data_IF_180618674107
#
_entry.id   IF_180618674107
#
_cell.length_a   1.000
_cell.length_b   1.000
_cell.length_c   1.000
_cell.angle_alpha   90.00
_cell.angle_beta   90.00
_cell.angle_gamma   90.00
#
_symmetry.space_group_name_H-M   'P 1'
#
loop_
_entity.id
_entity.type
_entity.pdbx_description
1 polymer ?
#
# COMPACT_ATOMS: atom_id res chain seq x y z
N UNK A 1 -37.78 8.75 -6.68
CA UNK A 1 -37.79 9.62 -5.75
C UNK A 1 -35.91 9.68 -4.82
N UNK A 2 -35.45 10.79 -5.14
CA UNK A 2 -34.01 10.58 -4.63
C UNK A 2 -34.07 11.64 -3.56
N UNK A 3 -34.19 11.72 -2.57
CA UNK A 3 -34.01 12.12 -1.11
C UNK A 3 -33.47 13.22 -1.31
N UNK A 4 -33.07 14.58 -1.32
CA UNK A 4 -31.85 15.88 -1.52
C UNK A 4 -31.27 15.74 -0.16
N UNK A 5 -29.34 15.88 -0.54
CA UNK A 5 -29.03 15.76 0.43
C UNK A 5 -29.66 17.16 1.88
N UNK A 6 -29.39 18.04 2.01
CA UNK A 6 -30.03 18.38 2.77
C UNK A 6 -31.76 18.63 3.52
N UNK A 7 -32.57 17.69 2.55
CA UNK A 7 -34.16 17.56 2.95
C UNK A 7 -34.35 17.09 4.09
N UNK A 8 -35.08 16.22 5.18
CA UNK A 8 -35.47 15.61 6.35
C UNK A 8 -35.15 14.07 5.86
N UNK A 9 -34.36 13.09 6.52
CA UNK A 9 -34.22 12.12 6.19
C UNK A 9 -35.57 10.94 5.96
N UNK A 10 -35.94 10.16 5.29
CA UNK A 10 -36.56 9.15 5.19
C UNK A 10 -36.74 8.19 6.13
N UNK A 11 -35.77 8.16 6.83
CA UNK A 11 -35.17 6.82 8.21
C UNK A 11 -36.08 7.65 9.20
N UNK A 12 -37.03 8.70 9.13
CA UNK A 12 -37.66 8.85 10.37
C UNK A 12 -37.15 9.54 11.66
N UNK A 13 -35.51 9.79 11.46
CA UNK A 13 -34.75 10.47 12.34
C UNK A 13 -35.19 12.09 12.61
N UNK A 14 -35.77 12.37 12.04
CA UNK A 14 -35.27 14.37 12.04
C UNK A 14 -34.64 15.04 11.43
N UNK A 15 -33.21 14.35 11.48
CA UNK A 15 -32.10 14.90 10.85
C UNK A 15 -32.23 14.81 9.35
N UNK A 16 -31.23 15.94 8.76
CA UNK A 16 -31.14 16.14 7.68
C UNK A 16 -30.61 14.94 7.32
N UNK A 17 -30.83 14.33 5.28
CA UNK A 17 -30.36 13.10 4.98
C UNK A 17 -28.82 12.80 4.68
N UNK A 18 -28.08 14.05 4.81
CA UNK A 18 -26.63 14.11 5.25
C UNK A 18 -26.15 13.48 6.11
N UNK A 19 -27.02 13.47 7.45
CA UNK A 19 -26.46 13.61 8.40
C UNK A 19 -27.12 12.16 9.65
N UNK A 20 -28.01 11.54 8.79
CA UNK A 20 -28.85 10.42 8.89
C UNK A 20 -28.37 9.27 8.08
N UNK A 21 -28.71 8.80 6.68
CA UNK A 21 -28.63 7.35 6.26
C UNK A 21 -27.27 7.87 4.97
N UNK A 22 -26.91 9.18 4.60
CA UNK A 22 -25.90 9.36 3.51
C UNK A 22 -24.42 8.87 4.65
N UNK A 23 -23.92 9.41 5.87
CA UNK A 23 -22.87 9.38 6.64
C UNK A 23 -22.87 7.73 6.81
N UNK A 24 -24.00 7.14 7.48
CA UNK A 24 -23.82 5.72 7.83
C UNK A 24 -23.73 4.29 6.73
N UNK A 25 -23.82 4.69 5.30
CA UNK A 25 -22.60 4.20 4.86
C UNK A 25 -21.36 4.34 4.26
N UNK A 26 -20.63 5.49 5.11
CA UNK A 26 -19.34 6.02 4.96
C UNK A 26 -18.54 5.07 6.53
N UNK A 27 -19.88 5.12 7.66
CA UNK A 27 -19.26 4.63 8.84
C UNK A 27 -18.87 3.25 8.86
N UNK A 28 -18.05 2.56 7.40
CA UNK A 28 -17.50 1.28 7.56
C UNK A 28 -15.91 1.86 7.11
N UNK A 29 -15.40 2.53 7.38
CA UNK A 29 -13.89 2.99 6.93
C UNK A 29 -13.53 4.41 7.34
N UNK A 30 -13.97 4.31 8.95
CA UNK A 30 -13.40 5.15 10.25
C UNK A 30 -13.31 4.62 11.75
N UNK A 31 -12.14 3.77 11.73
CA UNK A 31 -11.11 3.55 12.54
C UNK A 31 -9.97 2.85 11.74
N UNK A 32 -8.81 3.74 11.81
CA UNK A 32 -8.03 4.56 12.92
C UNK A 32 -7.89 5.69 12.43
N UNK A 33 -7.78 7.20 12.66
CA UNK A 33 -7.55 8.60 12.96
C UNK A 33 -7.05 9.22 14.30
N UNK A 34 -5.87 8.07 14.80
CA UNK A 34 -5.21 8.67 16.33
C UNK A 34 -4.07 8.11 16.29
N UNK A 35 -2.98 8.03 15.03
CA UNK A 35 -2.04 7.87 15.58
C UNK A 35 -1.14 8.95 14.25
N UNK A 36 -1.21 10.03 14.73
CA UNK A 36 0.07 11.17 14.38
C UNK A 36 1.23 10.30 14.96
N UNK A 37 1.71 8.85 14.27
CA UNK A 37 3.21 8.52 14.58
C UNK A 37 3.43 8.47 13.10
N UNK A 38 4.78 8.52 12.62
CA UNK A 38 5.15 8.20 11.28
C UNK A 38 4.85 6.82 11.25
N UNK A 39 4.12 6.20 10.42
CA UNK A 39 4.13 5.03 10.31
C UNK A 39 5.43 4.28 9.79
N UNK A 40 5.95 3.81 9.49
CA UNK A 40 7.50 3.02 9.58
C UNK A 40 7.03 3.30 7.33
N UNK A 41 8.03 3.55 7.02
CA UNK A 41 8.67 3.30 5.58
C UNK A 41 8.08 2.08 5.34
N UNK A 42 7.46 1.13 5.08
CA UNK A 42 6.69 -0.31 4.76
C UNK A 42 6.96 -0.46 3.25
N UNK A 43 7.62 0.33 2.57
CA UNK A 43 8.05 -0.13 0.84
C UNK A 43 9.14 0.87 0.43
N UNK A 44 9.86 -0.12 -0.25
CA UNK A 44 11.14 -0.21 -1.23
C UNK A 44 10.85 -0.16 -2.72
N UNK A 45 11.38 0.79 -3.53
CA UNK A 45 11.28 0.73 -4.67
C UNK A 45 13.16 0.07 -5.25
N UNK A 46 12.83 -1.04 -5.37
CA UNK A 46 14.76 -1.27 -6.21
C UNK A 46 14.21 -0.87 -7.72
N UNK A 47 15.91 -0.53 -7.75
CA UNK A 47 15.71 -0.15 -9.03
C UNK A 47 17.11 -0.88 -9.97
N UNK A 48 17.09 -1.51 -11.35
CA UNK A 48 18.42 -2.20 -11.93
C UNK A 48 19.76 -1.31 -12.42
N UNK A 49 19.79 -0.10 -11.88
CA UNK A 49 20.50 0.67 -12.43
C UNK A 49 21.02 1.99 -11.36
N UNK A 50 22.12 2.66 -11.38
CA UNK A 50 22.66 3.92 -10.90
C UNK A 50 21.59 4.57 -10.90
N UNK A 51 21.44 6.07 -9.95
CA UNK A 51 20.96 7.05 -10.55
C UNK A 51 21.61 8.06 -11.77
N UNK A 52 21.18 8.19 -12.72
CA UNK A 52 21.65 9.47 -12.94
C UNK A 52 21.89 10.91 -12.70
N UNK A 53 23.14 11.01 -12.69
CA UNK A 53 23.93 12.35 -12.19
C UNK A 53 23.01 13.56 -12.17
N UNK A 54 22.23 13.60 -13.46
CA UNK A 54 21.71 14.74 -13.79
C UNK A 54 19.97 14.91 -13.58
N UNK A 55 19.53 13.90 -12.57
CA UNK A 55 18.05 13.40 -12.28
C UNK A 55 17.83 14.24 -11.48
N UNK A 56 16.35 14.58 -10.82
CA UNK A 56 15.85 15.36 -9.75
C UNK A 56 15.74 14.84 -8.57
N UNK A 57 15.74 15.07 -7.43
CA UNK A 57 15.46 13.80 -5.95
C UNK A 57 14.27 13.67 -5.97
N UNK A 58 13.30 14.52 -6.68
CA UNK A 58 12.05 14.12 -7.18
C UNK A 58 11.62 13.30 -8.81
N UNK A 59 12.68 12.98 -9.52
CA UNK A 59 12.37 11.97 -10.38
C UNK A 59 12.50 10.47 -10.05
N UNK A 60 11.55 9.81 -10.44
CA UNK A 60 11.71 8.73 -10.28
C UNK A 60 11.88 8.41 -11.84
N UNK A 61 13.01 7.26 -11.84
CA UNK A 61 13.33 6.69 -13.24
C UNK A 61 12.80 5.58 -13.27
N UNK A 62 11.08 5.13 -13.96
CA UNK A 62 9.82 4.21 -14.21
C UNK A 62 10.89 3.03 -14.63
N UNK A 63 11.51 3.18 -15.51
CA UNK A 63 12.14 2.06 -16.54
C UNK A 63 13.36 1.33 -16.04
N UNK A 64 13.96 2.06 -15.23
CA UNK A 64 15.12 1.65 -13.95
C UNK A 64 14.09 1.06 -12.97
N UNK A 65 12.44 0.85 -12.51
CA UNK A 65 12.27 0.37 -11.88
C UNK A 65 11.86 -1.44 -12.00
N UNK A 66 12.30 -2.38 -10.99
CA UNK A 66 12.81 -3.82 -10.93
C UNK A 66 11.60 -4.50 -10.47
N UNK A 67 11.87 -3.98 -8.92
CA UNK A 67 10.80 -4.53 -7.83
C UNK A 67 10.25 -3.48 -6.79
N UNK A 68 9.58 -3.67 -6.14
CA UNK A 68 8.71 -3.28 -4.91
C UNK A 68 8.92 -3.79 -3.91
N UNK A 69 9.45 -3.76 -2.83
CA UNK A 69 9.55 -4.73 -1.56
C UNK A 69 8.85 -4.05 -0.21
N UNK A 70 8.11 -4.19 0.06
CA UNK A 70 6.74 -4.32 0.85
C UNK A 70 6.90 -4.99 2.00
N UNK A 71 6.65 -4.33 3.65
CA UNK A 71 6.55 -5.18 4.71
C UNK A 71 4.97 -4.92 4.56
N UNK A 72 4.35 -6.76 5.50
CA UNK A 72 3.09 -6.78 5.47
C UNK A 72 3.12 -6.17 6.90
N UNK A 73 1.70 -4.91 6.83
CA UNK A 73 1.16 -4.66 8.06
C UNK A 73 -0.26 -6.16 8.21
N UNK A 74 -0.55 -5.85 9.64
CA UNK A 74 -1.74 -7.14 10.16
C UNK A 74 -2.54 -7.10 8.81
N UNK A 75 -3.36 -5.79 8.26
CA UNK A 75 -4.26 -6.18 6.89
C UNK A 75 -3.81 -6.52 5.97
N UNK A 76 -2.55 -6.35 5.57
CA UNK A 76 -2.18 -6.90 4.27
C UNK A 76 -2.10 -8.29 3.85
N UNK A 77 -1.21 -8.83 5.21
CA UNK A 77 -1.52 -10.25 5.28
C UNK A 77 -2.27 -11.03 5.07
N UNK A 78 -3.35 -10.41 6.27
CA UNK A 78 -4.91 -11.17 6.11
C UNK A 78 -5.38 -11.58 4.34
N UNK A 79 -5.23 -10.09 3.88
CA UNK A 79 -5.78 -9.87 2.42
C UNK A 79 -5.35 -10.76 1.71
N UNK A 80 -3.84 -11.01 1.35
CA UNK A 80 -3.05 -11.53 0.72
C UNK A 80 -2.93 -13.47 1.18
N UNK A 81 -3.89 -13.73 2.05
CA UNK A 81 -4.24 -14.75 2.75
C UNK A 81 -5.37 -15.10 2.28
N UNK A 82 -6.65 -14.42 2.08
CA UNK A 82 -7.37 -14.55 1.34
C UNK A 82 -7.98 -14.81 0.06
N UNK A 83 -7.08 -13.91 -0.65
CA UNK A 83 -6.82 -13.92 -2.26
C UNK A 83 -6.31 -15.01 -2.65
N UNK A 84 -5.27 -15.62 -1.82
CA UNK A 84 -4.37 -16.40 -2.00
C UNK A 84 -4.96 -17.94 -1.84
N UNK A 85 -6.34 -17.91 -0.84
CA UNK A 85 -6.88 -18.88 -0.15
C UNK A 85 -5.16 -19.57 0.84
N UNK A 86 -4.75 -19.03 1.11
CA UNK A 86 -3.30 -19.62 1.87
C UNK A 86 -3.36 -18.99 3.66
N UNK A 87 -2.81 -19.48 4.42
CA UNK A 87 -2.37 -18.86 5.75
C UNK A 87 -0.97 -18.85 6.07
N UNK A 88 -0.22 -18.53 4.78
CA UNK A 88 1.33 -18.35 4.57
C UNK A 88 1.97 -16.56 5.05
N UNK A 89 1.42 -15.88 5.20
CA UNK A 89 1.13 -14.41 5.28
C UNK A 89 1.44 -13.98 6.88
N UNK A 90 1.68 -13.69 7.51
CA UNK A 90 2.05 -13.35 9.29
C UNK A 90 2.49 -11.73 8.85
N UNK A 91 2.01 -11.21 10.14
CA UNK A 91 2.72 -9.25 10.13
C UNK A 91 3.92 -9.65 10.04
N UNK A 92 4.40 -8.19 9.41
CA UNK A 92 5.97 -7.99 9.51
C UNK A 92 6.96 -9.04 8.66
N UNK A 93 5.83 -10.02 7.78
CA UNK A 93 6.67 -11.05 6.79
C UNK A 93 6.88 -9.47 5.48
N UNK A 94 8.11 -9.82 4.75
CA UNK A 94 8.35 -8.79 3.70
C UNK A 94 8.10 -9.67 2.45
N UNK A 95 7.47 -8.96 1.71
CA UNK A 95 6.70 -9.46 0.03
C UNK A 95 7.74 -8.71 -1.23
N UNK A 96 8.07 -9.09 -2.41
CA UNK A 96 8.29 -8.72 -3.13
C UNK A 96 7.43 -9.09 -4.46
N UNK A 97 7.12 -7.60 -4.91
CA UNK A 97 6.38 -7.56 -6.04
C UNK A 97 6.99 -7.23 -7.29
N UNK A 98 6.89 -8.13 -8.69
CA UNK A 98 7.46 -7.18 -9.86
C UNK A 98 6.75 -7.44 -10.57
N UNK A 99 6.80 -6.84 -11.67
CA UNK A 99 6.23 -6.45 -13.20
C UNK A 99 5.17 -5.45 -13.47
N UNK A 100 4.45 -5.55 -14.63
CA UNK A 100 3.29 -3.95 -14.78
C UNK A 100 2.19 -4.73 -14.14
N UNK A 101 1.41 -3.59 -13.72
CA UNK A 101 -0.01 -4.09 -13.61
C UNK A 101 -1.21 -5.14 -14.00
N UNK A 102 -0.84 -5.19 -15.13
CA UNK A 102 -1.26 -6.55 -15.69
C UNK A 102 -0.70 -8.20 -15.50
N UNK A 103 0.31 -7.95 -14.87
CA UNK A 103 1.31 -9.22 -14.49
C UNK A 103 2.40 -9.40 -13.07
N UNK A 104 1.58 -8.94 -12.03
CA UNK A 104 2.41 -8.89 -11.21
C UNK A 104 2.59 -10.04 -10.34
N UNK A 105 3.59 -10.65 -10.55
CA UNK A 105 4.57 -11.37 -9.59
C UNK A 105 4.86 -11.10 -8.19
N UNK A 106 4.41 -11.79 -7.42
CA UNK A 106 4.64 -11.96 -5.75
C UNK A 106 5.36 -12.79 -5.51
N UNK A 107 6.72 -12.15 -4.94
CA UNK A 107 7.77 -13.81 -3.98
C UNK A 107 7.77 -13.42 -2.73
N UNK A 108 7.67 -14.46 -1.77
CA UNK A 108 7.70 -14.24 -0.34
C UNK A 108 7.06 -15.43 0.32
N UNK A 109 6.18 -15.37 1.30
CA UNK A 109 7.19 -14.36 2.24
C UNK A 109 8.49 -14.54 2.49
N UNK A 110 9.07 -13.39 2.97
CA UNK A 110 10.44 -13.22 3.46
C UNK A 110 10.23 -12.86 5.23
N UNK A 111 11.51 -13.39 6.02
CA UNK A 111 11.14 -13.10 7.76
C UNK A 111 11.86 -12.05 7.67
N UNK A 112 12.51 -11.61 7.00
CA UNK A 112 13.16 -10.48 7.02
C UNK A 112 13.70 -9.29 5.72
N UNK A 113 13.94 -7.78 5.95
CA UNK A 113 13.75 -6.99 4.75
C UNK A 113 15.37 -7.37 4.06
N UNK A 114 16.16 -7.54 5.14
CA UNK A 114 17.63 -8.03 3.95
C UNK A 114 17.36 -9.56 3.34
N UNK A 115 16.92 -10.65 3.81
CA UNK A 115 16.29 -11.49 2.55
C UNK A 115 15.96 -11.13 1.22
N UNK A 116 14.38 -10.25 1.18
CA UNK A 116 13.94 -9.39 0.30
C UNK A 116 15.15 -8.83 -0.78
N UNK A 117 15.37 -8.39 -0.16
CA UNK A 117 16.96 -7.13 -0.82
C UNK A 117 18.01 -8.25 -1.51
N UNK A 118 18.27 -9.44 -0.91
CA UNK A 118 19.23 -10.28 -1.54
C UNK A 118 18.46 -10.93 -2.47
N UNK A 119 17.19 -11.22 -2.27
CA UNK A 119 16.60 -11.86 -3.28
C UNK A 119 16.08 -11.12 -4.89
N UNK A 120 16.20 -9.62 -4.54
CA UNK A 120 15.76 -8.62 -5.03
C UNK A 120 16.93 -8.41 -6.19
N UNK A 121 17.85 -8.55 -5.38
CA UNK A 121 19.49 -8.11 -6.12
C UNK A 121 19.55 -9.09 -6.87
N UNK A 122 19.46 -10.46 -6.09
CA UNK A 122 19.92 -11.87 -7.30
C UNK A 122 18.83 -12.44 -8.66
N UNK A 123 17.85 -12.12 -8.18
CA UNK A 123 16.80 -12.43 -9.01
C UNK A 123 16.07 -11.13 -9.88
N UNK A 124 16.36 -10.05 -8.99
CA UNK A 124 15.81 -9.21 -10.68
C UNK A 124 16.79 -8.04 -11.09
N UNK A 125 17.91 -8.31 -10.46
CA UNK A 125 19.18 -6.69 -10.65
C UNK A 125 18.86 -5.67 -10.21
N UNK A 126 18.26 -5.62 -8.88
CA UNK A 126 18.45 -4.40 -8.28
C UNK A 126 19.81 -4.05 -7.61
N UNK A 127 20.20 -2.69 -7.72
CA UNK A 127 21.22 -2.45 -7.62
C UNK A 127 21.34 -1.11 -6.25
N UNK A 128 20.28 -0.39 -6.36
CA UNK A 128 19.63 0.18 -5.29
C UNK A 128 18.20 0.21 -4.66
N UNK A 129 17.80 0.71 -3.76
CA UNK A 129 16.15 0.78 -3.61
C UNK A 129 16.59 2.34 -2.78
N UNK A 130 14.69 2.74 -3.09
CA UNK A 130 14.79 4.23 -2.47
C UNK A 130 13.28 4.19 -1.91
N UNK A 131 12.62 4.64 -0.52
CA UNK A 131 12.02 4.91 -0.23
C UNK A 131 11.14 6.52 -0.51
N UNK A 132 9.58 6.39 -0.55
CA UNK A 132 8.91 7.51 -0.65
C UNK A 132 9.60 8.82 -0.13
N UNK A 133 9.83 9.74 -0.84
CA UNK A 133 10.76 11.16 -0.58
C UNK A 133 9.78 11.99 0.19
N UNK A 134 10.01 12.14 1.71
CA UNK A 134 9.81 13.26 2.59
C UNK A 134 9.91 14.51 2.54
N UNK A 135 8.72 15.15 2.01
CA UNK A 135 8.33 16.76 2.24
C UNK A 135 8.48 17.69 3.47
N UNK A 136 9.78 17.79 3.36
CA UNK A 136 10.27 18.72 4.90
C UNK A 136 9.78 20.24 4.57
#
# INVERSE_FOLDING_TARGET
MKTGRNEKCPCGSGKKFKHCCIDKSEEHFAQDESDNASLPKEQYIGFNRDRAPDMSPFDLDQEAICCLVSLLSTGAAKSLNEMHNTNKFETDHVIVTTGNCSDIKLAGPFSSLEAAFEFSMKNHGAVRFQTQPQFV
#
